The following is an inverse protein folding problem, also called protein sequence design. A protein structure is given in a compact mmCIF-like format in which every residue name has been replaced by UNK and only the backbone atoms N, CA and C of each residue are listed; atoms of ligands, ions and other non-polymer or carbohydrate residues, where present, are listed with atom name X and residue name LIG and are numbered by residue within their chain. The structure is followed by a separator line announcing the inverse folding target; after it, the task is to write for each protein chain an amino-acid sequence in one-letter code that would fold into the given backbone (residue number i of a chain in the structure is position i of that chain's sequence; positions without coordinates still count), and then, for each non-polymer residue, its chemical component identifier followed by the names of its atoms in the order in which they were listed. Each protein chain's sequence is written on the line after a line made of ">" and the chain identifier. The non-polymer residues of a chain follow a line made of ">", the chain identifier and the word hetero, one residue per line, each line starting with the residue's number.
data_IF_461197622901
#
_entry.id   IF_461197622901
#
_cell.length_a   1.000
_cell.length_b   1.000
_cell.length_c   1.000
_cell.angle_alpha   90.00
_cell.angle_beta   90.00
_cell.angle_gamma   90.00
#
_symmetry.space_group_name_H-M   'P 1'
#
loop_
_entity.id
_entity.type
_entity.pdbx_description
1 polymer ?
#
# COMPACT_ATOMS: atom_id res chain seq x y z
N UNK A 1 -4.49 -20.55 -1.26
CA UNK A 1 -3.25 -20.32 -1.43
C UNK A 1 -2.37 -20.10 -2.41
N UNK A 2 -2.54 -20.67 -3.72
CA UNK A 2 -1.51 -20.12 -4.99
C UNK A 2 -1.97 -18.57 -5.04
N UNK A 3 -3.28 -18.27 -5.19
CA UNK A 3 -4.11 -17.16 -5.47
C UNK A 3 -3.79 -16.09 -4.36
N UNK A 4 -3.67 -16.08 -3.40
CA UNK A 4 -3.36 -15.34 -2.15
C UNK A 4 -1.72 -15.00 -2.27
N UNK A 5 -1.20 -16.09 -2.58
CA UNK A 5 0.48 -15.66 -2.43
C UNK A 5 0.39 -14.77 -3.49
N UNK A 6 0.29 -14.96 -4.64
CA UNK A 6 0.18 -13.65 -5.52
C UNK A 6 -0.14 -12.75 -5.56
N UNK A 7 -1.04 -12.58 -5.08
CA UNK A 7 -1.69 -11.31 -4.57
C UNK A 7 -1.00 -10.24 -3.69
N UNK A 8 -0.52 -11.18 -2.41
CA UNK A 8 0.46 -10.02 -1.94
C UNK A 8 2.03 -10.14 -2.56
N UNK A 9 2.16 -11.14 -3.84
CA UNK A 9 3.63 -10.44 -4.63
C UNK A 9 3.45 -9.54 -5.09
N UNK A 10 2.58 -9.18 -5.71
CA UNK A 10 2.01 -8.02 -6.23
C UNK A 10 1.79 -6.85 -5.57
N UNK A 11 1.04 -6.51 -4.21
CA UNK A 11 1.25 -6.03 -3.52
C UNK A 11 2.56 -5.22 -2.94
N UNK A 12 3.63 -6.44 -2.80
CA UNK A 12 5.07 -6.57 -2.21
C UNK A 12 5.47 -5.75 -3.22
N UNK A 13 5.65 -6.31 -4.34
CA UNK A 13 6.46 -5.11 -5.80
C UNK A 13 5.96 -4.34 -5.52
N UNK A 14 5.14 -3.57 -6.05
CA UNK A 14 4.14 -1.91 -6.18
C UNK A 14 4.80 -1.53 -4.65
N UNK A 15 4.56 -1.72 -3.82
CA UNK A 15 4.26 -0.73 -2.65
C UNK A 15 6.05 -0.97 -1.77
N UNK A 16 6.75 -2.43 -1.99
CA UNK A 16 8.13 -1.77 -1.69
C UNK A 16 8.93 -1.04 -2.31
N UNK A 17 8.61 -1.19 -3.67
CA UNK A 17 9.51 0.06 -5.11
C UNK A 17 8.91 1.53 -4.56
N UNK A 18 7.63 1.68 -3.90
CA UNK A 18 6.87 2.93 -3.41
C UNK A 18 8.11 3.38 -2.24
N UNK A 19 7.83 2.33 -1.26
CA UNK A 19 7.98 2.44 -0.05
C UNK A 19 9.60 2.91 -0.03
N UNK A 20 10.85 2.55 -0.98
CA UNK A 20 12.08 2.49 -1.18
C UNK A 20 12.12 3.90 -1.58
N UNK A 21 11.36 4.66 -2.56
CA UNK A 21 11.67 6.15 -2.88
C UNK A 21 11.35 6.69 -2.25
N UNK A 22 9.89 6.77 -1.09
CA UNK A 22 9.97 7.62 -0.11
C UNK A 22 11.03 7.13 1.26
N UNK A 23 11.66 6.20 1.70
CA UNK A 23 12.05 5.92 2.71
C UNK A 23 13.45 5.19 2.68
N UNK A 24 13.86 4.96 1.01
CA UNK A 24 14.96 4.56 1.22
C UNK A 24 15.13 3.38 1.41
N UNK A 25 16.05 2.15 0.87
CA UNK A 25 16.08 0.55 1.24
C UNK A 25 16.20 0.20 2.84
N UNK A 26 16.66 1.06 3.58
CA UNK A 26 16.94 1.02 4.90
C UNK A 26 15.89 1.17 5.70
N UNK A 27 15.11 2.46 5.34
CA UNK A 27 13.89 2.72 5.99
C UNK A 27 12.36 1.66 5.77
N UNK A 28 12.51 1.13 4.46
CA UNK A 28 11.56 0.17 4.35
C UNK A 28 11.59 -1.20 5.12
N UNK A 29 12.99 -1.91 5.53
CA UNK A 29 13.46 -2.74 6.38
C UNK A 29 12.79 -2.18 7.37
N UNK A 30 13.71 -0.85 8.46
CA UNK A 30 12.64 -0.73 9.53
C UNK A 30 11.52 -1.03 9.42
N UNK A 31 10.49 -0.04 8.43
CA UNK A 31 9.27 -0.33 8.38
C UNK A 31 8.77 -1.67 8.29
N UNK A 32 9.24 -2.74 7.66
CA UNK A 32 9.32 -3.91 7.73
C UNK A 32 9.19 -4.63 8.89
N UNK A 33 10.48 -4.55 9.68
CA UNK A 33 10.66 -4.70 11.19
C UNK A 33 9.28 -4.67 11.86
N UNK A 34 9.29 -3.17 12.23
CA UNK A 34 8.01 -2.87 13.07
C UNK A 34 6.76 -3.54 12.69
N UNK A 35 6.41 -3.68 11.59
CA UNK A 35 5.07 -4.63 11.33
C UNK A 35 5.13 -5.76 12.13
N UNK A 36 5.91 -6.36 11.34
CA UNK A 36 6.10 -7.89 12.01
C UNK A 36 6.06 -7.91 13.73
N UNK A 37 6.77 -6.79 14.15
CA UNK A 37 7.07 -6.44 15.82
C UNK A 37 5.50 -6.22 16.19
N UNK A 38 5.07 -5.62 15.54
CA UNK A 38 3.65 -4.73 16.28
C UNK A 38 2.57 -5.83 16.07
N UNK A 39 2.47 -6.57 15.05
CA UNK A 39 1.02 -7.19 14.78
C UNK A 39 0.95 -8.67 13.90
N UNK A 40 2.32 -9.20 14.01
CA UNK A 40 2.85 -10.41 13.99
C UNK A 40 2.62 -10.72 12.53
N UNK A 41 2.45 -9.75 11.87
CA UNK A 41 2.36 -10.27 10.30
C UNK A 41 2.84 -9.48 9.52
N UNK A 42 3.20 -9.79 7.70
CA UNK A 42 3.71 -9.28 7.47
C UNK A 42 2.98 -7.68 6.19
N UNK A 43 3.83 -6.85 6.60
CA UNK A 43 3.23 -5.49 5.98
C UNK A 43 2.41 -5.50 4.79
N UNK A 44 2.94 -6.04 3.64
CA UNK A 44 2.06 -6.17 2.36
C UNK A 44 1.20 -7.41 2.50
N UNK A 45 0.97 -8.68 3.27
CA UNK A 45 -0.48 -9.30 3.95
C UNK A 45 -1.25 -8.41 4.45
N UNK A 46 -0.95 -7.61 5.42
CA UNK A 46 -2.09 -6.84 5.94
C UNK A 46 -2.65 -5.41 5.43
N UNK A 47 -1.56 -4.60 4.29
CA UNK A 47 -1.95 -4.09 3.57
C UNK A 47 -3.05 -4.36 2.35
N UNK A 48 -2.70 -6.04 1.76
CA UNK A 48 -3.69 -6.60 0.83
C UNK A 48 -5.29 -7.22 1.38
N UNK A 49 -5.44 -7.52 2.44
CA UNK A 49 -5.62 -7.99 3.20
C UNK A 49 -6.98 -7.36 4.29
N UNK A 50 -6.47 -6.76 4.68
CA UNK A 50 -7.00 -5.80 5.72
C UNK A 50 -6.34 -3.89 5.45
N UNK A 51 -6.84 -3.09 5.17
CA UNK A 51 -6.29 -2.03 4.94
C UNK A 51 -5.87 -0.88 6.04
N UNK A 52 -7.33 -1.24 6.79
CA UNK A 52 -7.55 -0.31 8.36
C UNK A 52 -6.81 -1.37 9.23
N UNK A 53 -6.41 -2.53 9.17
CA UNK A 53 -5.40 -2.86 10.43
C UNK A 53 -3.94 -2.47 10.29
N UNK A 54 -3.71 -2.01 8.31
CA UNK A 54 -2.08 -1.41 7.99
C UNK A 54 -2.51 -0.42 8.75
N UNK A 55 -3.20 0.75 8.77
CA UNK A 55 -3.01 1.71 8.92
C UNK A 55 -3.30 2.01 10.82
N UNK A 56 -3.56 1.18 11.10
CA UNK A 56 -3.03 1.15 12.89
C UNK A 56 -2.03 0.67 13.18
N UNK A 57 -1.08 -0.30 12.63
CA UNK A 57 -0.31 -0.74 12.47
C UNK A 57 1.23 0.54 12.12
N UNK A 58 0.65 1.30 10.84
CA UNK A 58 1.47 2.72 10.67
C UNK A 58 1.01 3.50 11.94
N UNK A 59 0.07 3.63 12.51
CA UNK A 59 -0.18 4.73 13.88
C UNK A 59 0.28 4.68 14.80
N UNK A 60 0.53 3.33 15.20
CA UNK A 60 1.30 2.76 16.68
C UNK A 60 2.83 3.14 16.01
N UNK A 61 3.53 3.12 14.85
CA UNK A 61 4.47 3.26 14.51
C UNK A 61 5.19 4.81 14.53
N UNK A 62 4.12 5.26 13.55
CA UNK A 62 4.46 6.86 13.19
C UNK A 62 3.80 7.73 14.28
N UNK A 63 2.78 7.65 14.98
CA UNK A 63 2.32 8.28 15.86
C UNK A 63 0.97 9.29 14.84
N UNK A 64 1.12 10.40 15.36
CA UNK A 64 0.53 11.73 14.16
C UNK A 64 0.56 11.53 13.10
N UNK A 65 2.01 11.18 12.58
CA UNK A 65 2.65 11.16 11.08
C UNK A 65 1.93 10.03 10.55
N UNK A 66 0.82 9.08 11.15
CA UNK A 66 0.75 7.96 9.81
C UNK A 66 0.11 8.76 8.79
N UNK A 67 -1.17 9.52 8.99
CA UNK A 67 -1.73 10.07 8.11
C UNK A 67 -1.28 10.75 6.93
N UNK A 68 -0.17 11.46 7.40
CA UNK A 68 1.05 11.94 6.88
C UNK A 68 1.35 11.24 6.01
N UNK A 69 2.20 10.07 6.10
CA UNK A 69 2.54 9.07 5.55
C UNK A 69 2.03 8.69 4.39
N UNK A 70 0.20 8.12 4.63
CA UNK A 70 -0.89 7.89 3.90
C UNK A 70 -0.62 8.52 2.72
N UNK A 71 -0.73 10.12 2.98
CA UNK A 71 -1.06 10.82 2.08
C UNK A 71 0.20 10.91 0.91
N UNK A 72 1.00 10.55 1.58
CA UNK A 72 2.46 10.88 0.64
C UNK A 72 2.45 9.66 0.12
N UNK A 73 1.83 8.28 0.27
CA UNK A 73 2.00 7.17 -0.54
C UNK A 73 0.41 7.59 -1.48
N UNK A 74 -0.68 7.75 -1.09
CA UNK A 74 -1.48 8.64 -1.84
C UNK A 74 -0.93 9.17 -3.06
N UNK A 75 -0.47 10.03 -2.97
CA UNK A 75 0.53 11.14 -3.87
C UNK A 75 1.33 10.55 -4.64
N UNK A 76 2.19 10.10 -4.27
CA UNK A 76 2.94 8.92 -5.16
C UNK A 76 2.31 7.73 -6.26
N UNK A 77 1.27 7.20 -5.45
CA UNK A 77 1.23 6.22 -6.47
C UNK A 77 -0.16 6.97 -7.31
N UNK A 78 -0.38 8.03 -7.25
CA UNK A 78 -1.76 8.75 -8.18
C UNK A 78 -0.46 9.54 -9.48
N UNK A 79 0.85 9.91 -9.11
CA UNK A 79 1.64 10.64 -10.32
C UNK A 79 2.11 9.25 -10.70
N UNK A 80 2.88 8.31 -10.08
CA UNK A 80 3.89 7.14 -10.54
C UNK A 80 2.92 5.98 -11.56
N UNK A 81 1.58 6.10 -11.31
CA UNK A 81 0.80 5.10 -11.93
C UNK A 81 -0.31 5.77 -12.97
N UNK A 82 -0.28 6.94 -12.91
CA UNK A 82 -1.27 8.29 -13.86
C UNK A 82 -3.03 7.91 -13.55
N UNK A 83 -2.92 7.79 -11.91
CA UNK A 83 -4.35 7.84 -11.59
C UNK A 83 -5.19 8.16 -11.22
N UNK A 84 -5.78 9.52 -12.72
CA UNK A 84 -6.06 10.74 -12.52
C UNK A 84 -7.62 10.90 -12.17
N UNK A 85 -8.29 9.05 -12.52
CA UNK A 85 -9.55 9.07 -12.11
C UNK A 85 -10.10 9.01 -10.85
N UNK A 86 -9.02 8.93 -9.61
CA UNK A 86 -9.24 8.66 -8.48
C UNK A 86 -8.61 10.56 -7.59
N UNK A 87 -9.43 10.43 -6.78
CA UNK A 87 -8.99 11.90 -5.74
C UNK A 87 -7.97 10.99 -4.42
N UNK A 88 -7.04 12.20 -4.37
CA UNK A 88 -6.06 11.88 -3.38
C UNK A 88 -6.88 11.62 -2.07
N UNK A 89 -7.95 12.34 -1.43
CA UNK A 89 -8.75 12.02 -0.33
C UNK A 89 -9.20 10.75 -0.15
N UNK A 90 -9.54 10.08 -1.84
CA UNK A 90 -10.40 8.19 -1.78
C UNK A 90 -9.73 7.51 -1.60
N UNK A 91 -8.31 7.65 -2.36
CA UNK A 91 -7.30 6.98 -2.04
C UNK A 91 -6.55 6.79 -0.88
N UNK A 92 -6.89 8.01 0.02
CA UNK A 92 -6.29 7.96 1.38
C UNK A 92 -7.50 7.39 1.80
N UNK A 93 -8.74 7.29 2.12
CA UNK A 93 -9.92 6.69 2.56
C UNK A 93 -9.40 4.74 2.35
N UNK A 94 -9.58 4.68 0.98
CA UNK A 94 -8.99 3.16 0.22
C UNK A 94 -7.98 2.75 1.25
N UNK A 95 -6.75 3.54 1.43
CA UNK A 95 -5.40 2.93 1.89
C UNK A 95 -5.71 2.78 3.35
N UNK A 96 -6.57 3.93 3.94
CA UNK A 96 -6.83 3.55 5.61
C UNK A 96 -8.03 3.03 5.88
N UNK A 97 -8.99 1.81 4.68
CA UNK A 97 -10.03 1.53 5.26
C UNK A 97 -10.95 1.73 5.99
N UNK A 98 -11.46 3.17 5.45
CA UNK A 98 -12.57 4.29 6.35
C UNK A 98 -13.77 3.84 5.25
N UNK A 99 -13.49 2.78 4.49
CA UNK A 99 -15.20 2.62 3.08
C UNK A 99 -14.92 0.78 3.70
N UNK A 100 -16.30 0.55 3.54
CA UNK A 100 -16.80 -1.39 3.62
C UNK A 100 -15.53 -2.01 2.45
N UNK A 101 -15.44 -1.17 1.44
CA UNK A 101 -14.98 -1.66 0.65
C UNK A 101 -13.58 -1.59 -0.10
N UNK A 102 -12.93 -1.41 1.34
CA UNK A 102 -11.62 -0.19 1.02
C UNK A 102 -10.65 -1.72 0.37
N UNK A 103 -10.88 -2.63 1.01
CA UNK A 103 -9.81 -4.34 0.49
C UNK A 103 -10.40 -4.39 -0.86
N UNK A 104 -11.68 -4.44 -1.09
CA UNK A 104 -11.48 -4.84 -2.90
C UNK A 104 -11.19 -3.24 -3.62
N UNK A 105 -11.61 -2.49 -3.23
CA UNK A 105 -11.05 -0.82 -4.20
C UNK A 105 -9.13 -1.48 -4.00
N UNK A 106 -8.62 -1.44 -3.17
CA UNK A 106 -7.08 -1.45 -3.33
C UNK A 106 -6.66 -2.61 -4.50
N UNK A 107 -7.35 -3.88 -3.80
CA UNK A 107 -7.10 -5.14 -4.99
C UNK A 107 -7.27 -4.67 -6.76
N UNK A 108 -8.24 -3.78 -6.80
CA UNK A 108 -8.92 -3.18 -8.04
C UNK A 108 -7.76 -2.39 -8.64
N UNK A 109 -7.17 -1.28 -7.78
CA UNK A 109 -6.13 -0.55 -8.07
C UNK A 109 -5.29 -1.28 -8.32
N UNK A 110 -4.47 -2.08 -7.53
CA UNK A 110 -3.25 -3.11 -7.91
C UNK A 110 -3.65 -3.70 -8.99
N UNK A 111 -3.95 -4.31 -9.90
CA UNK A 111 -4.61 -4.90 -10.78
C UNK A 111 -4.43 -4.25 -11.94
N UNK A 112 -4.93 -3.31 -11.98
CA UNK A 112 -5.20 -1.81 -12.94
C UNK A 112 -3.98 -1.14 -13.39
N UNK A 113 -3.12 -1.10 -12.07
CA UNK A 113 -1.45 -0.81 -12.28
C UNK A 113 -1.05 -1.73 -12.47
N UNK A 114 -0.68 -2.87 -12.60
CA UNK A 114 -0.22 -4.42 -13.43
C UNK A 114 -0.58 -4.54 -14.73
N UNK A 115 -1.83 -3.87 -15.42
CA UNK A 115 -2.27 -4.02 -16.84
C UNK A 115 -1.75 -3.24 -17.68
N UNK A 116 -1.67 -1.86 -16.86
CA UNK A 116 -0.67 -0.98 -17.34
C UNK A 116 0.72 -1.11 -17.31
N UNK A 117 1.39 -1.99 -16.66
CA UNK A 117 2.96 -2.10 -16.73
C UNK A 117 3.36 -2.76 -17.61
N UNK A 118 1.92 -3.90 -17.76
CA UNK A 118 2.80 -5.30 -18.47
C UNK A 118 1.93 -4.87 -20.64
N UNK A 119 1.13 -3.48 -20.13
CA UNK A 119 0.84 -2.99 -21.32
C UNK A 119 1.86 -2.16 -22.12
N UNK A 120 2.97 -1.77 -21.24
CA UNK A 120 4.02 -0.30 -21.84
C UNK A 120 5.40 -1.31 -22.41
N UNK A 121 5.39 -2.54 -22.14
CA UNK A 121 6.63 -3.08 -23.07
C UNK A 121 6.52 -2.56 -24.60
N UNK A 122 8.46 -1.73 -24.75
CA UNK A 122 8.34 -1.37 -26.47
C UNK A 122 8.20 -2.24 -27.29
#
# INVERSE_FOLDING_TARGET
>A
MKRDNQEVAEFRTIFRDLFKQILGETGVKVLEYHFRRISSSDMYVLLSKNPSEFYKVLTRFFGAGAKAFIRIIASELIIRFGLEDISIRELMSILMGECDDSQHRLRELVARIRARDVGGGP
#
